data_IF_893583137348
#
_entry.id   IF_893583137348
#
_cell.length_a   1.000
_cell.length_b   1.000
_cell.length_c   1.000
_cell.angle_alpha   90.00
_cell.angle_beta   90.00
_cell.angle_gamma   90.00
#
_symmetry.space_group_name_H-M   'P 1'
#
loop_
_entity.id
_entity.type
_entity.pdbx_description
1 polymer ?
#
# COMPACT_ATOMS: atom_id res chain seq x y z
N UNK A 1 13.59 8.22 13.61
CA UNK A 1 12.57 7.86 12.62
C UNK A 1 12.08 9.06 11.84
N UNK A 2 11.73 8.98 10.61
CA UNK A 2 11.04 10.33 10.13
C UNK A 2 9.30 10.73 10.48
N UNK A 3 8.69 10.05 10.88
CA UNK A 3 7.83 10.04 11.63
C UNK A 3 7.56 10.65 12.62
N UNK A 4 8.56 10.17 13.59
CA UNK A 4 8.83 10.90 15.17
C UNK A 4 9.56 12.62 15.34
N UNK A 5 10.00 12.99 14.06
CA UNK A 5 9.98 14.19 13.66
C UNK A 5 8.95 15.57 12.84
N UNK A 6 8.60 14.79 12.89
CA UNK A 6 7.00 15.70 11.83
C UNK A 6 6.29 16.21 12.69
N UNK A 7 6.32 15.44 13.90
CA UNK A 7 5.80 16.74 15.07
C UNK A 7 3.91 16.55 14.90
N UNK A 8 3.29 15.67 13.85
CA UNK A 8 1.99 15.36 13.27
C UNK A 8 2.11 13.91 13.61
N UNK A 9 0.57 13.67 13.39
CA UNK A 9 0.39 12.25 12.79
C UNK A 9 0.52 11.79 11.71
N UNK A 10 1.41 10.75 11.42
CA UNK A 10 1.85 10.42 10.09
C UNK A 10 1.13 8.97 9.39
N UNK A 11 0.21 9.02 8.62
CA UNK A 11 -0.03 8.12 7.86
C UNK A 11 0.87 7.36 7.17
N UNK A 12 1.16 6.28 6.91
CA UNK A 12 1.68 5.12 5.83
C UNK A 12 0.92 5.37 5.02
N UNK A 13 0.94 5.24 3.85
CA UNK A 13 0.36 4.81 2.59
C UNK A 13 0.71 3.89 1.46
N UNK A 14 0.39 2.83 0.77
CA UNK A 14 0.55 2.25 -0.65
C UNK A 14 -0.17 3.44 -1.57
N UNK A 15 0.24 2.79 -2.60
CA UNK A 15 0.02 3.79 -4.06
C UNK A 15 -1.03 2.79 -4.99
N UNK A 16 -1.04 1.45 -4.65
CA UNK A 16 -2.50 0.62 -5.76
C UNK A 16 -1.71 -0.77 -5.70
N UNK A 17 -0.82 -1.56 -4.94
CA UNK A 17 -0.45 -2.80 -4.70
C UNK A 17 -0.80 -3.61 -3.56
N UNK A 18 -0.99 -2.84 -3.11
CA UNK A 18 -1.29 -3.18 -1.50
C UNK A 18 -0.15 -3.42 0.18
N UNK A 19 -0.43 -2.97 0.81
CA UNK A 19 0.20 -3.29 2.15
C UNK A 19 -0.69 -4.73 2.72
N UNK A 20 -0.14 -5.72 2.41
CA UNK A 20 -0.22 -7.15 2.77
C UNK A 20 0.53 -7.36 4.98
N UNK A 21 0.12 -8.57 5.05
CA UNK A 21 0.30 -9.12 6.31
C UNK A 21 2.03 -9.17 7.03
N UNK A 22 3.28 -9.20 5.34
CA UNK A 22 4.00 -9.36 5.91
C UNK A 22 4.70 -8.04 6.30
N UNK A 23 4.38 -7.19 5.27
CA UNK A 23 4.81 -5.65 5.21
C UNK A 23 3.79 -4.87 6.66
N UNK A 24 2.74 -5.19 7.03
CA UNK A 24 2.29 -4.86 8.34
C UNK A 24 2.93 -5.31 9.79
N UNK A 25 3.63 -6.36 9.70
CA UNK A 25 4.53 -6.77 10.56
C UNK A 25 6.12 -6.09 10.72
N UNK A 26 6.17 -5.37 9.83
CA UNK A 26 7.32 -4.57 10.11
C UNK A 26 7.26 -3.48 10.60
N UNK A 27 5.72 -2.88 10.53
CA UNK A 27 5.21 -1.56 11.33
C UNK A 27 4.66 -1.59 12.65
N UNK A 28 4.91 -3.00 13.35
CA UNK A 28 4.87 -2.97 14.86
C UNK A 28 5.47 -2.27 15.71
N UNK A 29 5.31 -1.00 16.44
CA UNK A 29 5.98 -0.59 17.39
C UNK A 29 6.21 0.61 16.27
N UNK A 30 5.90 0.91 15.12
CA UNK A 30 6.33 2.09 14.71
C UNK A 30 5.44 3.15 14.87
N UNK A 31 6.03 4.57 15.04
CA UNK A 31 5.82 5.51 15.64
C UNK A 31 4.56 6.80 14.73
N UNK A 32 3.76 5.69 13.32
CA UNK A 32 2.78 6.05 12.66
C UNK A 32 1.14 5.53 13.12
N UNK A 33 0.18 6.91 13.11
CA UNK A 33 -1.34 6.89 13.44
C UNK A 33 -1.98 6.28 12.54
N UNK A 34 -1.71 6.05 11.28
CA UNK A 34 -2.68 4.86 10.28
C UNK A 34 -2.17 4.05 9.26
N UNK A 35 -2.51 3.55 8.36
CA UNK A 35 -2.05 2.41 7.34
C UNK A 35 -3.42 3.05 6.32
N UNK A 36 -3.03 3.51 5.24
CA UNK A 36 -3.92 3.43 4.42
C UNK A 36 -3.27 2.02 3.08
N UNK A 37 -4.23 1.03 3.11
CA UNK A 37 -3.57 -0.40 2.61
C UNK A 37 -3.38 -0.04 1.23
N UNK A 38 -4.60 1.32 0.49
CA UNK A 38 -3.88 1.24 -0.92
C UNK A 38 -3.63 -0.47 -1.98
N UNK A 39 -4.66 -1.20 -1.62
CA UNK A 39 -4.45 -2.55 -2.61
C UNK A 39 -4.78 -1.95 -4.41
N UNK A 40 -4.77 -3.31 -4.63
CA UNK A 40 -4.86 -3.66 -6.43
C UNK A 40 -6.37 -3.88 -6.45
N UNK A 41 -6.90 -3.21 -7.35
CA UNK A 41 -8.65 -3.33 -7.85
C UNK A 41 -9.04 -1.79 -8.09
N UNK A 42 -8.01 -1.32 -7.74
CA UNK A 42 -8.67 0.11 -8.04
C UNK A 42 -7.29 0.80 -9.17
N UNK A 43 -7.26 2.37 -9.25
CA UNK A 43 -6.05 2.88 -10.00
C UNK A 43 -4.72 1.89 -9.99
N UNK A 44 -4.25 1.67 -11.03
CA UNK A 44 -3.02 0.72 -11.18
C UNK A 44 -1.82 2.02 -11.84
N UNK A 45 -0.85 2.04 -10.82
CA UNK A 45 0.41 3.35 -11.19
C UNK A 45 1.53 1.99 -12.47
N UNK A 46 1.31 0.59 -12.07
CA UNK A 46 2.19 -0.06 -12.98
C UNK A 46 1.47 0.40 -14.64
N UNK A 47 0.39 0.62 -14.65
CA UNK A 47 -0.22 0.23 -15.72
C UNK A 47 -0.65 2.06 -16.00
N UNK A 48 -0.52 3.08 -15.66
CA UNK A 48 -0.16 4.32 -16.00
C UNK A 48 1.22 4.44 -16.58
N UNK A 49 2.30 4.24 -15.43
CA UNK A 49 3.75 3.98 -15.87
C UNK A 49 3.87 3.64 -17.49
N UNK A 50 3.18 2.66 -17.49
CA UNK A 50 4.10 1.94 -18.98
C UNK A 50 2.90 2.61 -20.24
N UNK A 51 1.68 3.29 -19.87
CA UNK A 51 1.25 4.37 -20.85
C UNK A 51 1.84 5.10 -20.98
N UNK A 52 2.41 6.05 -20.11
CA UNK A 52 3.05 7.19 -19.78
C UNK A 52 4.13 7.11 -20.71
N UNK A 53 5.10 5.93 -20.29
CA UNK A 53 6.35 5.85 -20.92
C UNK A 53 6.28 5.29 -22.33
N UNK A 54 5.74 4.73 -23.15
CA UNK A 54 5.36 3.20 -24.03
C UNK A 54 4.29 3.73 -24.64
N UNK A 55 3.35 4.39 -24.08
CA UNK A 55 1.95 4.77 -25.34
C UNK A 55 1.09 3.68 -25.16
N UNK A 56 1.02 2.73 -25.03
CA UNK A 56 0.34 1.26 -24.66
C UNK A 56 0.74 0.74 -23.32
N UNK A 57 -0.04 -0.48 -23.05
CA UNK A 57 0.52 -1.50 -21.57
C UNK A 57 0.81 -2.91 -22.38
N UNK A 58 2.18 -2.74 -21.99
CA UNK A 58 3.74 -3.83 -22.87
C UNK A 58 3.12 -5.05 -22.37
N UNK A 59 2.98 -4.95 -20.70
CA UNK A 59 3.36 -5.59 -19.64
C UNK A 59 1.83 -6.01 -18.86
N UNK A 60 0.72 -6.69 -19.43
CA UNK A 60 -0.21 -6.70 -18.65
C UNK A 60 -0.32 -7.12 -17.32
N UNK A 61 0.68 -8.51 -17.40
CA UNK A 61 0.43 -9.36 -16.05
C UNK A 61 1.44 -8.20 -14.84
N UNK A 62 2.12 -7.02 -15.16
CA UNK A 62 2.76 -6.27 -14.13
C UNK A 62 1.51 -5.17 -13.86
N UNK A 63 0.85 -4.91 -15.05
CA UNK A 63 -0.08 -3.65 -15.03
C UNK A 63 -1.20 -4.17 -13.34
N UNK A 64 -1.67 -5.44 -13.72
CA UNK A 64 -2.76 -5.71 -12.56
C UNK A 64 -1.72 -6.83 -11.33
N UNK A 65 -0.63 -6.00 -10.76
CA UNK A 65 0.10 -6.92 -9.73
C UNK A 65 -0.68 -6.21 -8.50
N UNK A 66 -0.57 -7.18 -7.33
CA UNK A 66 -0.63 -6.45 -6.39
C UNK A 66 -1.60 -7.00 -5.34
N UNK A 67 -1.70 -6.89 -4.46
CA UNK A 67 -2.49 -7.43 -3.21
C UNK A 67 -3.84 -6.67 -3.05
N UNK A 68 -5.31 -7.38 -3.40
CA UNK A 68 -6.47 -7.25 -3.87
C UNK A 68 -6.85 -6.47 -2.33
N UNK A 69 -7.56 -5.24 -2.57
CA UNK A 69 -7.65 -4.62 -1.73
C UNK A 69 -8.59 -5.11 -0.18
N UNK A 70 -9.69 -5.58 -0.50
CA UNK A 70 -10.56 -6.62 0.75
C UNK A 70 -9.64 -7.23 1.13
N UNK A 71 -7.57 -8.18 0.60
CA UNK A 71 -7.28 -8.82 1.53
C UNK A 71 -6.18 -8.14 2.33
N UNK A 72 -6.22 -7.49 1.56
CA UNK A 72 -4.80 -6.16 2.08
C UNK A 72 -5.85 -5.72 3.51
N UNK A 73 -6.73 -5.64 3.68
CA UNK A 73 -7.51 -4.90 4.54
C UNK A 73 -7.78 -6.18 5.68
N UNK A 74 -7.85 -7.18 5.49
CA UNK A 74 -8.24 -8.39 6.07
C UNK A 74 -6.61 -8.90 7.17
N UNK A 75 -5.80 -9.10 6.27
CA UNK A 75 -4.77 -8.95 6.22
C UNK A 75 -3.94 -7.97 7.21
N UNK A 76 -4.02 -6.85 7.40
CA UNK A 76 -3.39 -5.63 8.04
C UNK A 76 -3.70 -5.94 9.61
N UNK A 77 -5.53 -5.85 9.50
CA UNK A 77 -6.21 -5.73 10.90
C UNK A 77 -5.88 -7.09 11.33
N UNK A 78 -5.34 -7.96 10.64
CA UNK A 78 -5.11 -8.96 11.91
C UNK A 78 -3.85 -8.85 12.27
N UNK A 79 -2.35 -8.60 11.88
CA UNK A 79 -1.58 -7.93 12.60
C UNK A 79 -1.02 -6.64 13.22
N UNK A 80 -2.47 -5.56 12.97
CA UNK A 80 -2.45 -4.37 13.55
C UNK A 80 -3.82 -4.14 13.95
N UNK A 81 -4.42 -5.04 14.44
CA UNK A 81 -5.66 -4.59 15.38
C UNK A 81 -6.48 -3.47 15.32
N UNK A 82 -5.98 -2.64 16.19
CA UNK A 82 -5.50 -1.38 16.66
C UNK A 82 -5.50 -0.25 16.04
N UNK A 83 -4.74 -0.34 14.62
CA UNK A 83 -4.53 0.43 13.89
C UNK A 83 -5.43 0.89 13.16
N UNK A 84 -5.75 2.47 12.99
CA UNK A 84 -6.95 2.75 12.06
C UNK A 84 -6.22 2.84 10.53
#
# INVERSE_FOLDING_TARGET
>A
AVAGSIGYPVMLKEVGHGIGAAAAAELVDCPIAAIDVAGAGGTSWARIEQFVRYGEVRHPALAEWGIPTARALTEVRQVLPDMP
#
